data_IF_691755599860
#
_entry.id   IF_691755599860
#
_cell.length_a   1.000
_cell.length_b   1.000
_cell.length_c   1.000
_cell.angle_alpha   90.00
_cell.angle_beta   90.00
_cell.angle_gamma   90.00
#
_symmetry.space_group_name_H-M   'P 1'
#
loop_
_entity.id
_entity.type
_entity.pdbx_description
1 polymer ?
#
# COMPACT_ATOMS: atom_id res chain seq x y z
N UNK A 1 0.57 -8.70 -24.26
CA UNK A 1 2.01 -7.73 -23.60
C UNK A 1 2.82 -8.23 -22.03
N UNK A 2 3.44 -7.79 -22.02
CA UNK A 2 4.04 -8.38 -20.40
C UNK A 2 4.30 -7.52 -19.81
N UNK A 3 3.76 -7.99 -18.77
CA UNK A 3 3.94 -6.77 -17.43
C UNK A 3 5.35 -6.64 -16.54
N UNK A 4 6.37 -7.89 -16.97
CA UNK A 4 7.76 -8.00 -16.65
C UNK A 4 8.67 -8.16 -17.30
N UNK A 5 9.83 -7.41 -16.79
CA UNK A 5 11.14 -7.34 -17.37
C UNK A 5 12.04 -7.99 -16.80
N UNK A 6 12.45 -9.35 -17.46
CA UNK A 6 12.97 -10.23 -17.00
C UNK A 6 14.10 -10.15 -16.01
N UNK A 7 15.10 -9.16 -17.00
CA UNK A 7 16.54 -8.51 -16.11
C UNK A 7 16.40 -8.18 -14.89
N UNK A 8 15.29 -7.14 -14.85
CA UNK A 8 14.66 -6.37 -13.64
C UNK A 8 14.58 -7.61 -12.56
N UNK A 9 13.65 -8.43 -12.87
CA UNK A 9 13.23 -9.85 -12.06
C UNK A 9 14.37 -10.46 -11.62
N UNK A 10 15.57 -10.67 -12.35
CA UNK A 10 16.57 -11.65 -11.93
C UNK A 10 17.30 -9.92 -10.25
N UNK A 11 17.37 -9.25 -10.59
CA UNK A 11 17.87 -8.36 -10.03
C UNK A 11 17.14 -8.25 -8.22
N UNK A 12 15.72 -8.40 -8.37
CA UNK A 12 14.95 -7.99 -7.14
C UNK A 12 14.88 -9.60 -6.44
N UNK A 13 14.56 -10.51 -7.27
CA UNK A 13 15.02 -11.84 -7.03
C UNK A 13 16.33 -12.21 -6.21
N UNK A 14 17.49 -11.46 -6.60
CA UNK A 14 18.31 -11.79 -5.94
C UNK A 14 18.19 -10.82 -4.40
N UNK A 15 17.88 -9.64 -4.57
CA UNK A 15 17.78 -9.18 -3.60
C UNK A 15 16.92 -9.56 -2.09
N UNK A 16 15.62 -9.92 -2.87
CA UNK A 16 14.74 -10.99 -2.02
C UNK A 16 15.48 -12.03 -1.26
N UNK A 17 16.53 -12.68 -1.57
CA UNK A 17 17.32 -13.38 -1.08
C UNK A 17 17.68 -13.17 0.55
N UNK A 18 18.04 -12.14 0.84
CA UNK A 18 18.78 -11.31 2.27
C UNK A 18 17.30 -11.35 2.77
N UNK A 19 16.70 -11.61 2.45
CA UNK A 19 15.06 -10.79 3.37
C UNK A 19 14.80 -9.55 3.79
N UNK A 20 15.64 -8.79 3.85
CA UNK A 20 16.07 -7.31 4.21
C UNK A 20 15.45 -6.14 3.52
N UNK A 21 15.02 -6.59 2.11
CA UNK A 21 14.13 -5.96 1.04
C UNK A 21 12.43 -6.31 1.15
N UNK A 22 11.59 -5.33 0.66
CA UNK A 22 10.71 -5.38 0.86
C UNK A 22 9.69 -6.15 1.71
N UNK A 23 10.02 -5.31 3.14
CA UNK A 23 9.12 -5.34 4.13
C UNK A 23 8.69 -4.53 4.78
N UNK A 24 8.94 -2.88 3.94
CA UNK A 24 8.12 -1.48 4.39
C UNK A 24 6.39 -1.73 4.44
N UNK A 25 6.08 -2.33 3.76
CA UNK A 25 4.32 -2.70 3.23
C UNK A 25 3.58 -2.00 4.32
N UNK A 26 4.03 -2.35 6.14
CA UNK A 26 3.28 -2.73 7.26
C UNK A 26 3.34 -1.08 7.63
N UNK A 27 4.30 -0.30 7.04
CA UNK A 27 4.01 1.36 7.63
C UNK A 27 2.56 1.52 7.43
N UNK A 28 2.21 1.29 5.86
CA UNK A 28 0.74 1.89 5.33
C UNK A 28 -0.10 1.41 6.37
N UNK A 29 -0.24 0.32 6.90
CA UNK A 29 -1.64 -0.05 7.87
C UNK A 29 -2.65 0.39 7.96
N UNK A 30 -2.58 1.81 8.31
CA UNK A 30 -3.44 2.99 9.28
C UNK A 30 -4.34 3.21 7.44
N UNK A 31 -3.40 3.41 6.66
CA UNK A 31 -4.25 4.07 5.57
C UNK A 31 -4.85 2.99 4.39
N UNK A 32 -4.16 1.50 4.37
CA UNK A 32 -5.15 0.67 3.99
C UNK A 32 -6.22 0.65 4.74
N UNK A 33 -6.21 0.66 6.04
CA UNK A 33 -7.48 0.13 7.09
C UNK A 33 -8.25 1.16 6.97
N UNK A 34 -8.25 2.36 6.67
CA UNK A 34 -8.87 3.53 5.93
C UNK A 34 -9.75 3.07 4.68
N UNK A 35 -9.08 2.85 3.91
CA UNK A 35 -9.31 2.58 2.67
C UNK A 35 -10.48 1.14 2.62
N UNK A 36 -10.31 0.13 3.50
CA UNK A 36 -11.11 -0.90 3.90
C UNK A 36 -12.67 -0.36 4.32
N UNK A 37 -12.34 0.28 5.19
CA UNK A 37 -13.39 0.63 6.00
C UNK A 37 -14.58 1.38 4.90
N UNK A 38 -13.56 2.11 4.03
CA UNK A 38 -14.30 2.70 3.17
C UNK A 38 -15.09 1.95 1.98
N UNK A 39 -14.15 0.72 1.44
CA UNK A 39 -14.29 -0.08 0.07
C UNK A 39 -15.22 -1.63 0.83
N UNK A 40 -14.66 -1.54 1.98
CA UNK A 40 -15.87 -3.33 2.74
C UNK A 40 -15.16 -4.44 1.69
N UNK A 41 -13.77 -4.65 1.02
CA UNK A 41 -13.56 -5.37 -0.26
C UNK A 41 -13.65 -6.74 0.32
N UNK A 42 -14.37 -7.59 -0.35
CA UNK A 42 -14.28 -9.16 -0.21
C UNK A 42 -13.11 -9.86 -0.68
N UNK A 43 -12.16 -9.00 -1.69
CA UNK A 43 -10.91 -9.84 -2.02
C UNK A 43 -10.41 -8.79 -2.16
N UNK A 44 -8.95 -8.83 -1.83
CA UNK A 44 -7.92 -7.90 -1.66
C UNK A 44 -6.58 -8.49 -2.37
N UNK A 45 -5.89 -7.55 -3.41
CA UNK A 45 -4.87 -8.20 -3.71
C UNK A 45 -3.64 -7.66 -2.94
N UNK A 46 -2.33 -8.01 -2.52
CA UNK A 46 -1.45 -6.44 -2.18
C UNK A 46 -0.30 -7.18 -3.83
N UNK A 47 -0.16 -5.86 -4.42
CA UNK A 47 0.19 -6.19 -5.47
C UNK A 47 2.06 -5.35 -5.51
N UNK A 48 2.79 -6.39 -5.51
CA UNK A 48 4.40 -6.87 -5.48
C UNK A 48 4.36 -6.59 -3.71
N UNK A 49 4.14 -7.60 -3.53
CA UNK A 49 3.71 -7.90 -1.71
C UNK A 49 5.52 -7.91 -1.04
N UNK A 50 6.48 -8.29 -1.89
CA UNK A 50 7.56 -8.38 -1.10
C UNK A 50 7.35 -9.75 -0.29
N UNK A 51 8.00 -9.21 1.33
CA UNK A 51 8.22 -10.47 1.95
C UNK A 51 6.84 -10.54 2.89
N UNK A 52 5.57 -9.79 2.47
CA UNK A 52 4.47 -10.30 2.39
C UNK A 52 4.13 -9.99 4.06
N UNK A 53 4.52 -8.81 4.35
CA UNK A 53 4.36 -8.83 6.53
C UNK A 53 2.90 -7.96 6.29
N UNK A 54 2.87 -7.27 5.91
CA UNK A 54 1.17 -6.03 5.38
C UNK A 54 -0.06 -6.76 5.87
N UNK A 55 -0.68 -7.81 4.97
CA UNK A 55 -1.54 -8.51 4.70
C UNK A 55 -1.68 -9.77 5.64
N UNK A 56 -0.83 -10.08 6.57
CA UNK A 56 -0.58 -10.83 8.11
C UNK A 56 -1.00 -10.14 9.05
N UNK A 57 -0.91 -8.43 8.89
CA UNK A 57 -0.71 -7.60 9.99
C UNK A 57 -2.14 -6.93 9.90
N UNK A 58 -3.30 -7.00 8.96
CA UNK A 58 -4.45 -6.56 9.04
C UNK A 58 -5.03 -6.92 9.51
N UNK A 59 -5.95 -6.29 10.63
CA UNK A 59 -7.48 -6.91 11.27
C UNK A 59 -8.17 -6.66 10.67
N UNK A 60 -8.43 -7.42 9.86
CA UNK A 60 -9.83 -7.87 8.61
C UNK A 60 -9.91 -9.21 8.37
N UNK A 61 -10.74 -9.73 9.28
CA UNK A 61 -11.09 -11.30 8.59
C UNK A 61 -12.40 -11.44 7.81
N UNK A 62 -12.87 -10.39 7.14
CA UNK A 62 -14.33 -10.28 6.69
C UNK A 62 -13.63 -10.87 4.87
N UNK A 63 -12.19 -10.39 4.50
CA UNK A 63 -11.81 -10.90 3.63
C UNK A 63 -10.99 -11.90 2.90
N UNK A 64 -10.90 -12.39 1.34
CA UNK A 64 -9.90 -13.44 0.97
C UNK A 64 -8.48 -12.17 0.35
N UNK A 65 -7.25 -13.08 0.72
CA UNK A 65 -6.09 -11.62 0.86
C UNK A 65 -5.37 -12.95 -0.62
N UNK A 66 -4.59 -11.91 -1.47
CA UNK A 66 -4.06 -12.54 -2.57
C UNK A 66 -2.76 -11.64 -2.28
N UNK A 67 -1.68 -12.39 -2.94
CA UNK A 67 -0.51 -11.61 -2.92
C UNK A 67 0.19 -11.81 -4.27
N UNK A 68 0.80 -11.11 -4.84
CA UNK A 68 1.78 -10.99 -5.82
C UNK A 68 3.07 -9.99 -5.96
N UNK A 69 4.27 -10.96 -6.47
CA UNK A 69 5.58 -10.61 -6.35
C UNK A 69 6.16 -11.25 -7.55
N UNK A 70 6.07 -10.71 -9.08
CA UNK A 70 7.01 -11.23 -9.72
C UNK A 70 8.49 -11.84 -9.52
N UNK A 71 8.86 -11.00 -8.39
CA UNK A 71 10.49 -11.66 -8.22
C UNK A 71 10.17 -12.31 -7.22
N UNK A 72 9.36 -13.12 -6.54
CA UNK A 72 9.45 -13.91 -5.79
C UNK A 72 8.32 -15.25 -6.36
N UNK A 73 9.29 -16.45 -6.54
CA UNK A 73 8.53 -17.54 -6.99
C UNK A 73 7.08 -18.09 -6.34
N UNK A 74 7.28 -18.06 -5.07
CA UNK A 74 5.83 -18.22 -4.38
C UNK A 74 4.36 -17.42 -4.73
N UNK A 75 4.63 -16.08 -5.32
CA UNK A 75 4.07 -14.96 -5.21
C UNK A 75 4.23 -14.22 -6.81
N UNK A 76 4.68 -15.34 -7.61
CA UNK A 76 4.55 -14.62 -9.16
C UNK A 76 3.38 -15.29 -9.41
N UNK A 77 2.21 -15.43 -9.49
CA UNK A 77 1.15 -15.59 -10.49
C UNK A 77 -0.11 -15.44 -9.58
N UNK A 78 -0.94 -14.35 -10.24
CA UNK A 78 -2.21 -14.00 -9.71
C UNK A 78 -3.29 -15.01 -10.17
N UNK A 79 -3.93 -15.97 -9.56
CA UNK A 79 -5.03 -16.66 -9.57
C UNK A 79 -6.26 -16.29 -9.66
N UNK A 80 -6.46 -15.00 -9.69
CA UNK A 80 -8.52 -14.31 -9.67
C UNK A 80 -8.18 -13.64 -10.50
N UNK A 81 -9.54 -13.83 -11.69
CA UNK A 81 -10.07 -12.81 -12.42
C UNK A 81 -9.72 -11.04 -12.33
N UNK A 82 -10.69 -10.91 -10.72
CA UNK A 82 -10.46 -9.59 -10.20
C UNK A 82 -10.55 -9.54 -9.03
N UNK A 83 -10.48 -8.18 -8.72
CA UNK A 83 -10.33 -8.29 -7.01
C UNK A 83 -11.00 -6.78 -6.69
N UNK A 84 -11.74 -6.74 -5.56
CA UNK A 84 -12.53 -5.49 -5.17
C UNK A 84 -11.16 -4.21 -4.93
N UNK A 85 -10.22 -5.16 -4.12
CA UNK A 85 -8.99 -3.62 -4.01
C UNK A 85 -7.83 -4.28 -4.04
N UNK A 86 -6.81 -3.40 -4.61
CA UNK A 86 -5.64 -3.77 -4.77
C UNK A 86 -4.94 -2.34 -3.58
N UNK A 87 -3.98 -3.21 -3.12
CA UNK A 87 -2.72 -2.23 -1.92
C UNK A 87 -1.58 -2.07 -2.98
N UNK A 88 -0.61 -1.55 -3.51
CA UNK A 88 0.46 -1.05 -4.03
C UNK A 88 1.60 -0.04 -3.59
N UNK A 89 2.30 -0.50 -2.52
CA UNK A 89 3.03 0.23 -1.91
C UNK A 89 5.16 -0.04 -2.46
N UNK A 90 5.41 1.06 -2.65
CA UNK A 90 6.70 1.17 -2.38
C UNK A 90 6.90 0.10 -4.39
N UNK A 91 6.72 -0.08 -5.32
CA UNK A 91 6.59 -0.56 -6.33
C UNK A 91 6.93 0.07 -7.49
N UNK A 92 5.83 0.98 -8.00
CA UNK A 92 6.07 1.83 -9.20
C UNK A 92 7.08 2.52 -9.33
N UNK A 93 7.76 2.95 -8.41
CA UNK A 93 8.80 3.45 -8.80
C UNK A 93 10.20 2.52 -9.17
N UNK A 94 10.33 1.39 -8.92
CA UNK A 94 11.25 0.23 -9.30
C UNK A 94 10.48 -0.19 -11.10
N UNK A 95 10.01 0.69 -11.42
CA UNK A 95 9.23 0.06 -12.64
C UNK A 95 9.87 1.30 -14.04
N UNK A 96 10.44 0.36 -15.14
CA UNK A 96 11.08 1.68 -15.60
C UNK A 96 9.41 2.43 -16.57
N UNK A 97 10.28 3.62 -16.96
CA UNK A 97 8.94 4.62 -17.46
C UNK A 97 7.92 3.95 -18.78
N UNK A 98 8.87 2.95 -19.63
CA UNK A 98 8.30 2.12 -21.03
C UNK A 98 6.90 1.55 -20.58
N UNK A 99 7.55 0.91 -19.39
CA UNK A 99 6.67 -0.41 -18.80
C UNK A 99 5.41 -0.05 -17.81
N UNK A 100 5.66 0.99 -17.04
CA UNK A 100 4.38 1.48 -16.37
C UNK A 100 3.13 1.38 -17.17
N UNK A 101 3.08 2.23 -18.62
CA UNK A 101 1.68 1.82 -18.89
C UNK A 101 0.66 0.55 -19.06
N UNK A 102 1.86 -0.77 -19.14
CA UNK A 102 0.96 -1.80 -18.71
C UNK A 102 0.98 -2.69 -17.95
N UNK A 103 1.64 -2.15 -16.57
CA UNK A 103 1.52 -2.28 -15.38
C UNK A 103 0.43 -1.98 -14.80
N UNK A 104 -0.12 -0.47 -14.85
CA UNK A 104 -1.18 0.34 -14.62
C UNK A 104 -2.48 -0.51 -15.16
N UNK A 105 -2.55 -0.55 -16.86
CA UNK A 105 -3.68 -1.52 -17.44
C UNK A 105 -3.72 -2.49 -16.69
N UNK A 106 -3.04 -3.15 -16.46
CA UNK A 106 -3.17 -4.37 -15.75
C UNK A 106 -3.95 -4.29 -14.62
N UNK A 107 -3.22 -3.42 -13.32
CA UNK A 107 -3.37 -3.22 -12.15
C UNK A 107 -5.16 -2.91 -12.63
N UNK A 108 -5.52 -2.35 -13.45
CA UNK A 108 -6.73 -1.30 -13.88
C UNK A 108 -7.60 -2.58 -14.47
N UNK A 109 -7.20 -3.38 -14.75
CA UNK A 109 -8.43 -4.61 -15.48
C UNK A 109 -8.48 -5.60 -14.22
N UNK A 110 -8.03 -5.88 -13.39
CA UNK A 110 -7.96 -6.20 -11.83
C UNK A 110 -8.80 -5.63 -11.05
N UNK A 111 -8.90 -4.45 -11.28
CA UNK A 111 -9.64 -3.49 -10.07
C UNK A 111 -9.89 -2.14 -10.22
N UNK A 112 -10.70 -1.84 -10.58
CA UNK A 112 -11.18 -0.21 -10.07
C UNK A 112 -10.57 0.41 -9.45
N UNK A 113 -10.33 0.10 -7.95
CA UNK A 113 -9.87 0.30 -6.70
C UNK A 113 -8.14 0.14 -6.31
N UNK A 114 -7.95 1.11 -6.57
CA UNK A 114 -6.09 1.15 -5.90
C UNK A 114 -6.08 1.89 -4.93
N UNK A 115 -4.99 1.44 -4.03
CA UNK A 115 -4.40 2.55 -3.04
C UNK A 115 -2.66 2.29 -3.38
N UNK A 116 -2.39 3.62 -3.76
CA UNK A 116 -0.72 3.49 -4.14
C UNK A 116 -0.18 4.33 -2.80
N UNK A 117 1.13 3.88 -2.90
CA UNK A 117 2.31 4.08 -1.79
C UNK A 117 3.62 4.45 -3.12
N UNK A 118 4.05 5.54 -3.42
CA UNK A 118 4.98 5.41 -4.49
C UNK A 118 6.13 6.33 -4.43
N UNK A 119 7.23 5.82 -3.71
CA UNK A 119 8.43 6.84 -3.87
C UNK A 119 8.68 8.06 -5.14
N UNK A 120 9.22 9.05 -4.29
CA UNK A 120 9.46 10.41 -5.19
C UNK A 120 10.52 11.27 -5.00
N UNK A 121 11.51 10.01 -4.48
CA UNK A 121 12.82 10.22 -3.87
C UNK A 121 13.87 8.87 -4.62
N UNK A 122 15.02 8.95 -4.40
CA UNK A 122 16.45 7.66 -4.78
C UNK A 122 15.90 6.81 -3.47
N UNK A 123 16.48 5.66 -4.29
CA UNK A 123 16.01 4.23 -2.81
C UNK A 123 17.70 4.29 -2.36
N UNK A 124 17.37 3.85 -1.10
CA UNK A 124 18.46 3.61 -0.19
C UNK A 124 19.10 2.32 -0.65
N UNK A 125 18.71 1.56 -1.48
CA UNK A 125 19.26 -0.27 -2.26
C UNK A 125 19.85 0.65 -3.61
N UNK A 126 20.98 -0.18 -3.70
CA UNK A 126 21.50 -0.48 -5.24
C UNK A 126 21.55 -1.46 -5.07
N UNK A 127 20.74 -2.10 -6.45
CA UNK A 127 20.71 -3.33 -7.85
C UNK A 127 22.14 -3.60 -7.57
N UNK A 128 22.07 -5.25 -7.83
CA UNK A 128 23.59 -5.75 -7.92
C UNK A 128 24.10 -5.20 -9.21
N UNK A 129 23.57 -4.67 -10.48
CA UNK A 129 24.31 -4.32 -11.36
C UNK A 129 24.81 -2.71 -11.49
N UNK A 130 24.49 -2.38 -10.03
CA UNK A 130 25.12 -0.88 -9.79
C UNK A 130 24.11 0.43 -10.27
N UNK A 131 23.00 0.04 -10.34
CA UNK A 131 21.93 1.25 -10.82
C UNK A 131 21.31 1.14 -8.92
N UNK A 132 20.77 2.40 -9.03
CA UNK A 132 19.15 2.81 -7.81
C UNK A 132 18.28 2.02 -8.33
N UNK A 133 17.84 1.21 -7.01
CA UNK A 133 16.40 0.34 -6.80
C UNK A 133 15.52 1.21 -7.78
N UNK A 134 15.29 2.52 -7.26
CA UNK A 134 14.12 3.39 -7.91
C UNK A 134 14.76 3.80 -9.59
N UNK A 135 14.21 3.56 -10.14
CA UNK A 135 14.62 3.71 -11.74
C UNK A 135 14.05 4.64 -12.18
N UNK A 136 12.89 5.02 -11.84
CA UNK A 136 11.95 5.67 -12.12
C UNK A 136 11.39 6.57 -10.93
N UNK A 137 12.11 8.06 -10.83
CA UNK A 137 12.02 9.15 -9.64
C UNK A 137 11.39 10.23 -10.39
N UNK A 138 9.47 10.52 -10.06
CA UNK A 138 9.17 11.59 -10.75
C UNK A 138 8.53 12.04 -9.33
N UNK A 139 7.68 13.77 -9.93
CA UNK A 139 7.55 14.33 -8.70
C UNK A 139 5.57 13.69 -8.15
N UNK A 140 5.12 13.80 -7.46
CA UNK A 140 3.83 13.60 -7.06
C UNK A 140 2.88 13.98 -7.76
N UNK A 141 2.94 15.15 -8.79
CA UNK A 141 2.11 15.50 -9.94
C UNK A 141 2.17 14.71 -11.07
N UNK A 142 3.59 14.65 -11.37
CA UNK A 142 4.20 13.11 -12.46
C UNK A 142 3.28 11.97 -12.12
N UNK A 143 3.49 10.89 -11.36
CA UNK A 143 2.58 10.70 -10.53
C UNK A 143 1.23 10.05 -11.02
N UNK A 144 0.53 11.14 -10.05
CA UNK A 144 -0.93 11.93 -10.62
C UNK A 144 -1.66 11.50 -12.02
N UNK A 145 -0.64 11.98 -12.72
CA UNK A 145 -0.50 12.33 -14.22
C UNK A 145 -1.07 10.67 -14.77
N UNK A 146 0.52 10.65 -14.61
CA UNK A 146 0.48 8.90 -15.52
C UNK A 146 -0.67 8.30 -14.58
N UNK A 147 -1.20 7.74 -13.82
CA UNK A 147 -2.04 7.10 -12.89
C UNK A 147 -3.39 7.14 -13.86
N UNK A 148 -3.79 8.86 -14.02
CA UNK A 148 -5.15 9.37 -14.16
C UNK A 148 -4.93 8.57 -16.17
N UNK A 149 -3.93 8.05 -16.71
CA UNK A 149 -4.03 7.83 -17.84
C UNK A 149 -5.05 6.29 -18.02
N UNK A 150 -4.80 5.34 -16.68
CA UNK A 150 -5.50 4.16 -16.56
C UNK A 150 -6.82 4.38 -15.49
N UNK A 151 -6.56 5.57 -14.88
CA UNK A 151 -7.44 5.39 -13.51
C UNK A 151 -8.15 7.10 -13.01
N UNK A 152 -8.95 7.31 -14.21
CA UNK A 152 -8.94 8.60 -14.50
C UNK A 152 -9.74 9.44 -13.14
N UNK A 153 -10.43 8.91 -12.14
CA UNK A 153 -10.44 9.14 -11.28
C UNK A 153 -9.77 9.39 -10.12
N UNK A 154 -8.67 8.94 -10.37
CA UNK A 154 -7.58 8.97 -9.27
C UNK A 154 -6.85 10.46 -8.65
N UNK A 155 -7.02 10.38 -7.24
CA UNK A 155 -6.91 11.56 -6.45
C UNK A 155 -5.43 11.93 -5.48
N UNK A 156 -4.96 12.48 -5.58
CA UNK A 156 -3.60 12.73 -4.53
C UNK A 156 -4.46 12.83 -3.12
N UNK A 157 -3.85 12.07 -2.25
CA UNK A 157 -3.91 12.13 -1.20
C UNK A 157 -3.29 12.71 0.19
N UNK A 158 -1.96 12.53 -0.04
CA UNK A 158 -0.85 13.34 0.22
C UNK A 158 0.63 13.14 -0.66
N UNK A 159 1.72 14.17 -0.26
CA UNK A 159 2.82 14.38 -0.73
C UNK A 159 3.28 14.81 0.39
N UNK A 160 4.66 14.03 0.45
CA UNK A 160 5.73 14.66 1.11
C UNK A 160 7.37 14.51 0.01
N UNK A 161 7.32 15.73 -0.56
CA UNK A 161 8.37 15.95 -1.35
C UNK A 161 10.12 15.25 -0.88
N UNK A 162 10.38 14.62 -2.32
CA UNK A 162 11.24 13.62 -2.23
C UNK A 162 11.31 12.71 -1.54
N UNK A 163 10.13 12.13 -0.63
CA UNK A 163 10.02 10.97 0.18
C UNK A 163 8.94 10.31 -0.47
N UNK A 164 8.16 10.37 -0.53
CA UNK A 164 6.68 9.77 -1.19
C UNK A 164 5.42 10.55 -1.88
N UNK A 165 4.44 9.81 -2.13
CA UNK A 165 3.10 10.55 -2.00
C UNK A 165 2.17 9.08 -2.11
N UNK A 166 0.78 9.40 -1.66
CA UNK A 166 -0.19 8.64 -1.60
C UNK A 166 -1.70 9.27 -2.81
N UNK A 167 -1.88 8.19 -3.03
CA UNK A 167 -2.59 8.78 -3.86
C UNK A 167 -3.89 7.11 -3.91
N UNK A 168 -5.16 6.72 -4.54
CA UNK A 168 -6.55 6.46 -4.47
C UNK A 168 -7.12 6.72 -5.49
N UNK A 169 -7.24 5.80 -6.28
CA UNK A 169 -8.24 5.75 -8.21
C UNK A 169 -9.33 5.80 -7.96
N UNK A 170 -10.21 6.06 -6.60
CA UNK A 170 -11.29 6.55 -6.47
C UNK A 170 -11.40 8.13 -5.76
N UNK A 171 -12.79 8.65 -6.17
CA UNK A 171 -12.81 9.81 -5.81
C UNK A 171 -13.96 9.91 -4.42
N UNK A 172 -13.48 9.55 -3.05
CA UNK A 172 -13.96 9.37 -1.51
C UNK A 172 -13.54 10.58 -0.51
N UNK A 173 -14.21 10.81 0.19
CA UNK A 173 -13.91 11.41 1.60
C UNK A 173 -12.69 11.15 2.31
N UNK A 174 -12.40 9.54 2.69
CA UNK A 174 -11.53 8.70 2.83
C UNK A 174 -9.70 9.84 2.67
N UNK A 175 -9.72 10.29 1.43
CA UNK A 175 -8.32 10.72 1.29
C UNK A 175 -8.61 11.97 2.24
N UNK A 176 -9.42 12.51 2.59
CA UNK A 176 -9.14 13.67 3.42
C UNK A 176 -8.34 12.75 5.04
N UNK A 177 -8.98 11.47 5.67
CA UNK A 177 -8.09 10.74 6.22
C UNK A 177 -7.10 10.26 6.43
N UNK A 178 -6.68 9.89 4.67
CA UNK A 178 -5.50 9.47 4.51
C UNK A 178 -4.29 10.17 5.15
N UNK A 179 -5.08 11.63 4.36
CA UNK A 179 -4.26 13.27 4.81
C UNK A 179 -3.52 12.97 6.33
N UNK A 180 -4.57 13.44 7.07
CA UNK A 180 -4.97 13.52 8.41
C UNK A 180 -3.51 12.43 9.37
N UNK A 181 -3.92 10.84 8.80
CA UNK A 181 -2.62 9.65 9.59
C UNK A 181 -1.29 10.60 8.90
N UNK A 182 -1.02 11.41 8.12
CA UNK A 182 0.26 11.56 7.73
C UNK A 182 0.64 12.76 8.44
N UNK A 183 -0.54 13.73 8.39
CA UNK A 183 -0.16 14.73 8.96
C UNK A 183 0.25 14.58 11.07
N UNK A 184 -1.06 13.48 11.37
CA UNK A 184 -0.35 12.99 12.84
C UNK A 184 0.76 12.38 13.03
N UNK A 185 1.41 11.63 12.02
CA UNK A 185 2.76 11.20 12.12
C UNK A 185 3.60 11.72 12.25
N UNK A 186 3.66 13.18 11.37
CA UNK A 186 4.56 14.20 11.48
C UNK A 186 4.68 14.75 12.69
N UNK A 187 3.26 15.09 13.78
CA UNK A 187 3.65 15.36 14.63
C UNK A 187 3.73 14.47 15.81
N UNK A 188 4.01 13.14 15.51
CA UNK A 188 4.22 11.88 16.66
C UNK A 188 5.59 11.75 16.59
N UNK A 189 6.00 12.11 15.44
CA UNK A 189 7.80 12.30 14.93
C UNK A 189 8.77 13.21 15.71
N UNK A 190 7.61 14.06 16.13
CA UNK A 190 8.09 15.27 16.35
C UNK A 190 7.80 15.90 18.05
N UNK A 191 6.65 15.40 18.60
CA UNK A 191 6.64 15.31 20.02
C UNK A 191 6.40 13.89 20.68
N UNK A 192 7.19 13.94 21.76
CA UNK A 192 6.95 13.08 22.67
C UNK A 192 6.15 12.64 22.90
N UNK A 193 5.70 11.07 22.65
CA UNK A 193 4.95 10.26 24.12
C UNK A 193 3.26 10.40 24.52
N UNK A 194 3.15 11.36 25.18
CA UNK A 194 2.15 12.06 25.48
C UNK A 194 0.77 12.42 24.46
N UNK A 195 1.43 12.70 23.18
CA UNK A 195 -0.16 12.89 22.18
C UNK A 195 -0.33 11.51 21.70
N UNK A 196 0.44 10.80 21.75
CA UNK A 196 -0.21 8.94 20.91
C UNK A 196 -1.10 8.64 22.26
N UNK A 197 -0.64 8.92 23.32
CA UNK A 197 -2.49 8.48 24.52
C UNK A 197 -3.45 9.58 24.43
N UNK A 198 -3.36 10.47 23.80
CA UNK A 198 -4.36 11.35 23.52
C UNK A 198 -5.05 11.08 22.10
N UNK A 199 -4.09 10.11 21.01
CA UNK A 199 -4.65 9.80 19.71
C UNK A 199 -5.40 8.37 20.03
N UNK A 200 -4.40 8.07 20.92
CA UNK A 200 -5.28 6.09 21.06
C UNK A 200 -6.64 5.98 22.08
N UNK A 201 -6.99 7.19 22.42
CA UNK A 201 -8.49 7.90 23.05
C UNK A 201 -9.25 8.05 22.11
N UNK A 202 -8.96 8.72 20.83
CA UNK A 202 -9.36 9.00 20.01
C UNK A 202 -10.20 8.01 19.26
N UNK A 203 -8.90 7.55 18.72
CA UNK A 203 -9.74 5.91 17.76
C UNK A 203 -10.78 5.03 18.03
N UNK A 204 -10.00 5.40 19.94
CA UNK A 204 -10.77 3.65 20.81
C UNK A 204 -12.33 4.27 20.82
N UNK A 205 -12.39 5.95 20.43
CA UNK A 205 -13.86 6.52 20.71
C UNK A 205 -14.64 6.43 19.99
N UNK A 206 -13.75 6.84 18.45
CA UNK A 206 -14.52 6.62 16.94
C UNK A 206 -14.66 5.19 17.05
N UNK A 207 -13.97 4.27 17.40
CA UNK A 207 -13.71 2.95 16.99
C UNK A 207 -15.13 2.24 18.14
N UNK A 208 -15.24 2.67 19.33
CA UNK A 208 -16.42 2.51 19.92
C UNK A 208 -17.92 3.22 19.47
N UNK A 209 -17.78 4.03 19.07
CA UNK A 209 -19.09 4.77 18.42
C UNK A 209 -19.35 3.91 17.19
N UNK A 210 -18.47 3.26 15.92
CA UNK A 210 -19.21 2.74 15.18
C UNK A 210 -19.38 1.24 15.14
N UNK A 211 -18.72 0.68 16.42
CA UNK A 211 -18.81 -0.86 16.34
C UNK A 211 -19.94 -1.17 18.03
N UNK A 212 -20.06 -0.06 18.88
CA UNK A 212 -20.59 -0.03 20.15
C UNK A 212 -19.45 -1.02 20.93
N UNK A 213 -19.79 -0.47 22.91
CA UNK A 213 -18.55 -0.92 23.45
C UNK A 213 -18.49 -2.85 23.46
N UNK A 214 -19.43 -3.21 23.33
CA UNK A 214 -20.35 -4.50 24.21
C UNK A 214 -19.40 -5.51 22.66
N UNK A 215 -19.98 -5.03 21.44
CA UNK A 215 -19.61 -5.93 20.36
C UNK A 215 -17.80 -6.08 20.01
N UNK A 216 -17.33 -4.68 20.38
CA UNK A 216 -15.91 -4.75 20.87
C UNK A 216 -15.04 -4.89 21.87
N UNK A 217 -15.76 -5.71 23.13
CA UNK A 217 -15.42 -6.35 23.98
C UNK A 217 -15.63 -7.89 23.83
N UNK A 218 -16.70 -8.18 23.06
CA UNK A 218 -17.01 -9.45 22.54
C UNK A 218 -15.87 -10.14 21.64
N UNK A 219 -15.64 -9.40 20.46
CA UNK A 219 -14.38 -9.67 19.66
C UNK A 219 -13.12 -9.61 20.55
N UNK A 220 -13.03 -8.95 21.38
CA UNK A 220 -11.53 -9.27 21.97
C UNK A 220 -11.79 -10.27 23.03
N UNK A 221 -12.54 -10.96 23.38
CA UNK A 221 -12.39 -11.93 24.36
C UNK A 221 -12.92 -12.97 23.39
N UNK A 222 -13.53 -13.49 22.33
CA UNK A 222 -12.82 -14.34 21.12
C UNK A 222 -11.79 -14.33 21.07
N UNK A 223 -10.75 -13.48 20.39
CA UNK A 223 -9.89 -13.51 19.94
C UNK A 223 -8.11 -13.66 21.30
N UNK A 224 -8.43 -13.67 22.20
CA UNK A 224 -7.91 -13.55 23.01
C UNK A 224 -7.82 -14.41 24.39
N UNK A 225 -9.05 -15.75 24.10
CA UNK A 225 -8.99 -16.97 24.66
C UNK A 225 -8.70 -16.84 26.37
N UNK A 226 -9.90 -16.25 26.49
CA UNK A 226 -10.54 -16.48 28.10
C UNK A 226 -11.61 -16.79 28.18
#
# INVERSE_FOLDING_TARGET
MSIVNDDLMEQYSSLHKSKNYGVTGHYFWPHIQACIVDLKPDLLLEYGCGQSSLIDELDYEDAIYHRYDPAILKFSKINVESVDFIINTDVLEHIPEEDLGDVLKHMRSLSPYVFFNIATGTAKHILPNGQNAHCTIWTADKWLAKIQESFPNAVLCFVEEGKNCLIITWNSPVKRLINEIEKYRAIVSIEKVGLLKKIERAVRSIRNMIFGKERVRKIKYSVLGK
#
